data_IF_206629818264
#
_entry.id   IF_206629818264
#
_cell.length_a   1.000
_cell.length_b   1.000
_cell.length_c   1.000
_cell.angle_alpha   90.00
_cell.angle_beta   90.00
_cell.angle_gamma   90.00
#
_symmetry.space_group_name_H-M   'P 1'
#
loop_
_entity.id
_entity.type
_entity.pdbx_description
1 polymer ?
#
# COMPACT_ATOMS: atom_id res chain seq x y z
N UNK A 1 9.00 -105.61 17.34
CA UNK A 1 7.95 -104.36 16.67
C UNK A 1 9.03 -102.83 16.92
N UNK A 2 9.71 -102.92 15.82
CA UNK A 2 9.57 -101.52 15.80
C UNK A 2 9.25 -100.88 14.48
N UNK A 3 8.26 -100.20 15.29
CA UNK A 3 7.33 -99.03 13.96
C UNK A 3 8.04 -97.77 13.52
N UNK A 4 8.70 -97.89 12.13
CA UNK A 4 9.42 -96.87 12.11
C UNK A 4 8.21 -95.76 11.51
N UNK A 5 7.75 -94.89 12.54
CA UNK A 5 7.12 -93.13 12.38
C UNK A 5 7.78 -92.84 11.49
N UNK A 6 7.07 -92.99 10.69
CA UNK A 6 7.49 -91.76 9.22
C UNK A 6 7.45 -90.38 9.30
N UNK A 7 8.21 -89.26 9.78
CA UNK A 7 8.37 -88.10 10.16
C UNK A 7 7.60 -87.31 8.85
N UNK A 8 6.33 -87.34 8.78
CA UNK A 8 5.38 -86.15 8.11
C UNK A 8 6.45 -84.63 7.92
N UNK A 9 6.48 -84.23 6.68
CA UNK A 9 6.97 -83.05 6.15
C UNK A 9 5.89 -81.67 6.27
N UNK A 10 5.80 -80.46 6.52
CA UNK A 10 5.35 -79.60 7.04
C UNK A 10 4.72 -79.08 5.28
N UNK A 11 3.87 -78.64 4.83
CA UNK A 11 2.66 -78.54 3.57
C UNK A 11 3.89 -77.59 2.77
N UNK A 12 4.70 -76.10 3.17
CA UNK A 12 5.44 -75.36 2.46
C UNK A 12 6.77 -76.09 2.56
N UNK A 13 7.24 -77.35 2.21
CA UNK A 13 8.53 -77.44 1.78
C UNK A 13 8.69 -78.13 0.47
N UNK A 14 9.72 -77.52 -0.45
CA UNK A 14 10.35 -78.57 -1.46
C UNK A 14 11.37 -79.40 -1.97
N UNK A 15 11.44 -80.81 -1.47
CA UNK A 15 11.55 -81.72 -1.84
C UNK A 15 12.74 -81.74 -2.75
N UNK A 16 14.05 -81.85 -2.33
CA UNK A 16 15.27 -81.90 -3.29
C UNK A 16 15.95 -83.06 -2.68
N UNK A 17 16.61 -84.12 -4.18
CA UNK A 17 16.94 -85.39 -3.79
C UNK A 17 18.72 -84.95 -3.69
N UNK A 18 19.36 -85.15 -2.17
CA UNK A 18 20.88 -85.03 -2.58
C UNK A 18 21.35 -86.28 -2.00
N UNK A 19 22.01 -87.11 -3.32
CA UNK A 19 22.31 -88.42 -2.91
C UNK A 19 20.86 -89.14 -2.58
N UNK A 20 21.30 -90.51 -1.65
CA UNK A 20 20.43 -91.49 -1.07
C UNK A 20 19.33 -90.82 -0.32
N UNK A 21 19.38 -89.54 0.18
CA UNK A 21 18.52 -88.82 1.15
C UNK A 21 17.45 -87.63 0.91
N UNK A 22 16.47 -87.53 0.92
CA UNK A 22 15.66 -86.42 0.75
C UNK A 22 16.02 -85.38 1.98
N UNK A 23 16.10 -83.94 1.45
CA UNK A 23 15.67 -82.90 2.57
C UNK A 23 15.02 -81.77 2.04
N UNK A 24 14.07 -81.69 3.34
CA UNK A 24 13.36 -81.07 2.93
C UNK A 24 13.70 -78.91 3.59
N UNK A 25 14.00 -78.23 2.23
CA UNK A 25 14.42 -76.66 2.42
C UNK A 25 13.42 -75.77 2.87
N UNK A 26 13.07 -75.36 3.75
CA UNK A 26 12.12 -74.38 4.00
C UNK A 26 12.04 -73.30 3.41
N UNK A 27 11.32 -72.59 2.90
CA UNK A 27 11.84 -71.07 2.38
C UNK A 27 11.92 -70.09 3.04
N UNK A 28 12.98 -69.23 2.30
CA UNK A 28 13.60 -68.43 4.16
C UNK A 28 12.57 -67.16 4.60
N UNK A 29 11.71 -67.37 5.81
CA UNK A 29 10.64 -66.64 6.09
C UNK A 29 11.18 -64.99 6.09
N UNK A 30 10.30 -64.11 5.28
CA UNK A 30 10.63 -63.10 5.36
C UNK A 30 10.66 -61.75 6.28
N UNK A 31 11.87 -62.14 6.71
CA UNK A 31 12.47 -61.17 7.94
C UNK A 31 11.95 -59.74 7.50
N UNK A 32 10.91 -59.19 8.21
CA UNK A 32 10.97 -57.44 8.46
C UNK A 32 11.73 -57.24 9.53
N UNK A 33 12.96 -56.82 8.75
CA UNK A 33 14.33 -56.37 9.90
C UNK A 33 13.89 -55.19 10.44
N UNK A 34 13.24 -55.49 11.89
CA UNK A 34 12.80 -53.96 13.30
C UNK A 34 13.86 -53.53 12.80
N UNK A 35 13.75 -52.06 12.44
CA UNK A 35 15.02 -51.21 12.91
C UNK A 35 15.80 -50.83 14.51
N UNK A 36 16.25 -51.24 14.68
CA UNK A 36 17.39 -51.07 15.86
C UNK A 36 16.43 -49.43 17.13
N UNK A 37 16.18 -50.18 17.86
CA UNK A 37 15.78 -48.93 18.92
C UNK A 37 16.81 -47.60 19.08
N UNK A 38 17.29 -47.62 19.10
CA UNK A 38 18.39 -46.29 18.66
C UNK A 38 18.10 -45.51 17.92
N UNK A 39 17.81 -45.84 16.55
CA UNK A 39 17.50 -45.08 15.19
C UNK A 39 15.89 -44.60 15.75
N UNK A 40 15.07 -45.25 16.40
CA UNK A 40 13.70 -44.52 16.56
C UNK A 40 14.01 -43.71 17.27
N UNK A 41 14.52 -43.79 18.31
CA UNK A 41 15.05 -42.23 19.83
C UNK A 41 16.01 -41.91 18.88
N UNK A 42 16.79 -41.69 17.88
CA UNK A 42 16.76 -40.60 17.47
C UNK A 42 16.35 -40.27 16.22
N UNK A 43 15.00 -40.35 15.27
CA UNK A 43 14.39 -39.98 14.99
C UNK A 43 13.49 -39.35 15.74
N UNK A 44 13.26 -39.65 17.05
CA UNK A 44 12.20 -38.77 17.64
C UNK A 44 12.51 -37.65 18.26
N UNK A 45 14.30 -37.76 18.84
CA UNK A 45 14.74 -36.40 18.85
C UNK A 45 15.09 -35.45 18.42
N UNK A 46 15.29 -35.75 16.82
CA UNK A 46 15.45 -35.05 15.81
C UNK A 46 14.41 -34.31 15.78
N UNK A 47 13.25 -34.58 15.52
CA UNK A 47 11.32 -34.42 15.88
C UNK A 47 11.08 -33.43 16.52
N UNK A 48 11.49 -33.84 17.57
CA UNK A 48 11.53 -32.86 18.93
C UNK A 48 12.58 -31.96 19.00
N UNK A 49 13.48 -31.61 17.88
CA UNK A 49 14.48 -29.97 18.12
C UNK A 49 13.99 -29.55 16.69
N UNK A 50 13.36 -30.20 15.79
CA UNK A 50 12.48 -29.20 14.51
C UNK A 50 11.21 -28.54 15.44
N UNK A 51 10.73 -28.97 16.28
CA UNK A 51 9.29 -28.95 16.84
C UNK A 51 9.74 -27.76 17.31
N UNK A 52 10.98 -27.78 18.40
CA UNK A 52 11.48 -26.40 19.04
C UNK A 52 12.15 -24.95 18.25
N UNK A 53 12.64 -25.32 17.05
CA UNK A 53 13.04 -23.83 16.24
C UNK A 53 11.82 -23.88 16.00
N UNK A 54 10.83 -24.61 15.08
CA UNK A 54 9.62 -23.92 14.63
C UNK A 54 9.20 -23.01 15.59
N UNK A 55 8.60 -23.43 17.26
CA UNK A 55 8.09 -22.35 18.43
C UNK A 55 8.73 -21.33 18.37
N UNK A 56 10.12 -21.52 18.28
CA UNK A 56 10.89 -20.27 18.44
C UNK A 56 11.22 -19.21 16.92
N UNK A 57 10.52 -20.17 15.68
CA UNK A 57 10.56 -19.08 14.74
C UNK A 57 8.92 -18.14 15.02
N UNK A 58 8.12 -19.34 15.27
CA UNK A 58 6.68 -19.00 15.20
C UNK A 58 6.70 -17.60 16.65
N UNK A 59 7.74 -17.68 17.78
CA UNK A 59 7.63 -16.90 18.50
C UNK A 59 8.26 -15.16 18.32
N UNK A 60 9.44 -15.32 17.42
CA UNK A 60 10.05 -14.35 17.05
C UNK A 60 9.01 -13.74 15.87
N UNK A 61 8.58 -14.63 15.21
CA UNK A 61 7.34 -13.72 14.14
C UNK A 61 6.41 -12.98 14.85
N UNK A 62 5.91 -13.54 15.74
CA UNK A 62 4.64 -12.69 16.43
C UNK A 62 5.29 -11.81 17.19
N UNK A 63 6.48 -11.95 17.82
CA UNK A 63 6.79 -10.32 18.51
C UNK A 63 7.25 -9.34 17.28
N UNK A 64 8.10 -9.53 16.09
CA UNK A 64 8.12 -8.65 14.49
C UNK A 64 6.45 -8.33 14.45
N UNK A 65 5.71 -8.98 14.17
CA UNK A 65 4.21 -8.58 13.81
C UNK A 65 3.94 -7.64 14.64
N UNK A 66 3.77 -8.13 16.26
CA UNK A 66 3.29 -6.96 16.92
C UNK A 66 4.11 -5.41 16.49
N UNK A 67 5.52 -5.60 16.86
CA UNK A 67 6.16 -4.07 16.81
C UNK A 67 5.63 -3.53 15.17
N UNK A 68 5.71 -4.58 13.79
CA UNK A 68 5.13 -3.65 12.37
C UNK A 68 3.79 -3.48 12.94
N UNK A 69 2.77 -3.97 13.71
CA UNK A 69 1.49 -3.35 14.42
C UNK A 69 1.90 -1.99 14.64
N UNK A 70 2.52 -1.57 15.65
CA UNK A 70 2.46 -0.38 16.36
C UNK A 70 2.91 0.31 15.11
N UNK A 71 4.25 0.37 14.41
CA UNK A 71 4.76 0.92 13.21
C UNK A 71 3.41 1.57 12.39
N UNK A 72 2.27 0.94 11.93
CA UNK A 72 1.39 1.01 11.15
C UNK A 72 0.47 2.13 11.85
N UNK A 73 -0.15 1.48 12.74
CA UNK A 73 -0.81 2.45 13.77
C UNK A 73 -0.08 3.99 13.45
N UNK A 74 1.39 3.77 14.11
CA UNK A 74 1.91 5.53 14.44
C UNK A 74 1.99 5.88 12.98
N UNK A 75 2.24 5.13 12.02
CA UNK A 75 2.26 5.39 10.60
C UNK A 75 0.91 5.95 9.72
N UNK A 76 -0.16 5.47 10.65
CA UNK A 76 -1.92 5.71 9.93
C UNK A 76 -1.74 6.99 10.31
N UNK A 77 -1.60 7.25 11.70
CA UNK A 77 -1.83 8.84 12.50
C UNK A 77 -1.41 9.59 12.13
N UNK A 78 0.37 9.38 11.63
CA UNK A 78 1.34 10.95 10.98
C UNK A 78 0.48 11.06 9.69
N UNK A 79 -0.01 9.68 8.73
CA UNK A 79 -0.85 10.30 7.65
C UNK A 79 -2.02 11.22 7.23
N UNK A 80 -3.26 10.96 8.58
CA UNK A 80 -3.91 11.34 9.05
C UNK A 80 -3.46 12.86 9.10
N UNK A 81 -2.73 13.52 10.20
CA UNK A 81 -2.41 14.86 10.34
C UNK A 81 -1.83 15.62 9.20
N UNK A 82 -1.14 14.56 8.35
CA UNK A 82 -0.58 15.73 7.12
C UNK A 82 -1.93 15.44 6.24
N UNK A 83 -2.56 14.91 5.75
CA UNK A 83 -4.01 14.75 5.24
C UNK A 83 -4.72 16.31 5.82
N UNK A 84 -4.65 16.29 7.34
CA UNK A 84 -5.41 17.60 7.51
C UNK A 84 -4.99 19.19 7.65
N UNK A 85 -3.63 18.53 7.34
CA UNK A 85 -2.57 19.98 7.62
C UNK A 85 -2.77 20.63 5.78
N UNK A 86 -2.73 19.61 4.64
CA UNK A 86 -2.88 19.36 3.75
C UNK A 86 -4.34 19.88 2.89
N UNK A 87 -5.53 19.48 3.68
CA UNK A 87 -6.87 20.52 3.42
C UNK A 87 -7.05 21.42 4.19
N UNK A 88 -6.05 21.99 5.33
CA UNK A 88 -6.42 23.46 5.85
C UNK A 88 -5.65 24.33 4.85
N UNK A 89 -4.19 23.84 3.89
CA UNK A 89 -3.53 24.73 3.70
C UNK A 89 -4.07 24.95 2.00
N UNK A 90 -5.09 23.82 1.14
CA UNK A 90 -6.04 23.94 -0.19
C UNK A 90 -7.04 25.43 0.22
N UNK A 91 -7.70 25.01 1.45
CA UNK A 91 -8.45 26.07 1.53
C UNK A 91 -7.84 27.51 1.26
N UNK A 92 -6.44 27.84 2.64
CA UNK A 92 -6.26 28.67 2.55
C UNK A 92 -6.01 29.18 0.94
N UNK A 93 -5.65 28.09 0.22
CA UNK A 93 -4.56 28.57 -1.38
C UNK A 93 -5.89 29.04 -2.35
N UNK A 94 -7.09 28.31 -2.08
CA UNK A 94 -8.06 28.70 -2.82
C UNK A 94 -8.50 30.04 -2.40
N UNK A 95 -8.87 30.26 -1.45
CA UNK A 95 -9.27 31.28 -1.01
C UNK A 95 -7.83 32.56 -1.35
N UNK A 96 -6.80 32.54 -1.05
CA UNK A 96 -5.72 33.99 -2.11
C UNK A 96 -6.15 33.64 -3.19
N UNK A 97 -6.60 32.34 -3.85
CA UNK A 97 -5.90 32.46 -5.46
C UNK A 97 -7.66 33.60 -5.79
N UNK A 98 -8.48 33.33 -5.17
CA UNK A 98 -10.18 34.28 -5.26
C UNK A 98 -9.53 35.65 -5.03
N UNK A 99 -9.00 35.90 -3.93
CA UNK A 99 -8.56 37.39 -3.34
C UNK A 99 -7.70 37.76 -4.37
N UNK A 100 -6.94 37.36 -5.23
CA UNK A 100 -5.44 37.64 -6.32
C UNK A 100 -6.33 37.65 -7.82
N UNK A 101 -6.68 37.04 -8.07
CA UNK A 101 -7.86 37.16 -8.91
C UNK A 101 -8.88 38.40 -9.33
N UNK A 102 -9.35 38.78 -8.30
CA UNK A 102 -10.45 39.76 -7.91
C UNK A 102 -9.25 40.87 -8.00
N UNK A 103 -8.39 41.00 -7.75
CA UNK A 103 -7.38 41.94 -7.38
C UNK A 103 -6.61 42.28 -9.21
N UNK A 104 -6.20 41.25 -9.92
CA UNK A 104 -6.07 41.27 -11.53
C UNK A 104 -6.66 41.44 -12.02
N UNK A 105 -8.24 41.59 -11.90
CA UNK A 105 -8.93 42.05 -12.67
C UNK A 105 -9.27 43.52 -12.43
N UNK A 106 -9.22 44.02 -11.08
CA UNK A 106 -9.52 45.78 -10.90
C UNK A 106 -7.94 46.05 -11.26
N UNK A 107 -6.70 45.57 -11.31
CA UNK A 107 -5.74 46.12 -11.76
C UNK A 107 -5.31 45.91 -13.27
N UNK A 108 -6.56 44.79 -14.16
CA UNK A 108 -6.28 45.15 -15.42
C UNK A 108 -7.47 46.39 -15.79
N UNK A 109 -8.17 47.09 -15.36
CA UNK A 109 -9.36 47.67 -15.28
C UNK A 109 -8.72 49.08 -14.62
N UNK A 110 -7.74 48.93 -14.08
CA UNK A 110 -6.96 50.20 -13.66
C UNK A 110 -6.13 50.29 -15.04
N UNK A 111 -5.32 49.52 -15.40
CA UNK A 111 -4.63 49.61 -16.36
C UNK A 111 -5.19 50.11 -17.68
N UNK A 112 -6.28 49.54 -18.21
CA UNK A 112 -7.23 49.90 -19.21
C UNK A 112 -7.05 51.99 -19.58
N UNK A 113 -7.73 52.26 -17.97
CA UNK A 113 -8.13 53.74 -17.40
C UNK A 113 -6.84 54.30 -17.82
N UNK A 114 -5.41 53.92 -17.18
CA UNK A 114 -4.25 54.50 -17.24
C UNK A 114 -3.69 54.58 -18.71
N UNK A 115 -4.33 53.63 -19.77
CA UNK A 115 -3.55 53.80 -20.81
C UNK A 115 -4.47 54.41 -21.61
N UNK A 116 -5.84 54.81 -21.80
CA UNK A 116 -6.83 56.07 -21.93
C UNK A 116 -6.22 57.05 -21.65
N UNK A 117 -5.85 57.67 -20.13
CA UNK A 117 -5.51 58.74 -19.64
C UNK A 117 -4.14 59.32 -20.43
N UNK A 118 -3.25 58.44 -21.06
CA UNK A 118 -1.62 58.55 -21.80
C UNK A 118 -2.56 58.83 -22.76
N UNK A 119 -3.36 58.21 -23.78
CA UNK A 119 -3.66 58.64 -24.94
C UNK A 119 -4.46 60.04 -25.09
N UNK A 120 -5.01 60.49 -24.30
CA UNK A 120 -5.79 61.44 -24.55
C UNK A 120 -4.52 62.77 -23.86
N UNK A 121 -3.70 62.38 -22.94
CA UNK A 121 -2.60 63.88 -22.84
C UNK A 121 -1.83 63.51 -24.19
N UNK A 122 -1.90 62.36 -24.50
CA UNK A 122 -0.68 62.86 -26.00
C UNK A 122 -1.34 63.31 -27.48
N UNK A 123 -3.07 62.89 -27.47
CA UNK A 123 -3.84 63.46 -28.65
C UNK A 123 -4.05 65.39 -28.09
N UNK A 124 -3.93 65.85 -27.14
CA UNK A 124 -3.93 67.05 -26.39
C UNK A 124 -2.37 67.60 -26.63
N UNK A 125 -1.58 66.82 -26.57
CA UNK A 125 0.29 67.46 -27.44
C UNK A 125 -0.36 67.43 -28.84
N UNK A 126 -0.50 66.60 -29.37
CA UNK A 126 -0.88 67.24 -30.95
C UNK A 126 -2.12 67.75 -31.19
N UNK A 127 -2.78 68.52 -30.83
CA UNK A 127 -3.63 69.09 -30.61
C UNK A 127 -5.21 68.56 -31.64
N UNK A 128 -5.14 66.81 -31.34
CA UNK A 128 -6.16 66.45 -32.30
C UNK A 128 -7.69 66.50 -31.00
N UNK A 129 -8.37 67.55 -31.34
CA UNK A 129 -9.42 68.00 -30.50
C UNK A 129 -10.59 66.85 -30.41
N UNK A 130 -10.60 66.25 -31.74
CA UNK A 130 -11.95 64.95 -32.30
C UNK A 130 -11.51 63.94 -30.99
N UNK A 131 -9.86 63.60 -31.59
CA UNK A 131 -9.73 62.65 -30.30
C UNK A 131 -9.58 62.36 -28.89
N UNK A 132 -9.42 63.56 -28.55
CA UNK A 132 -9.53 64.08 -27.45
C UNK A 132 -10.84 63.67 -26.75
N UNK A 133 -12.09 64.33 -27.60
CA UNK A 133 -13.56 63.93 -27.37
C UNK A 133 -14.38 62.60 -27.22
N UNK A 134 -13.39 62.01 -27.94
CA UNK A 134 -14.04 60.51 -28.92
C UNK A 134 -12.81 59.60 -27.13
N UNK A 135 -11.89 59.84 -26.75
CA UNK A 135 -11.12 59.22 -25.83
C UNK A 135 -11.93 59.78 -24.48
N UNK A 136 -12.26 60.61 -24.40
CA UNK A 136 -12.57 61.64 -22.90
C UNK A 136 -13.99 60.49 -22.79
N UNK A 137 -15.07 60.81 -24.16
CA UNK A 137 -16.01 60.11 -23.96
C UNK A 137 -16.39 58.76 -23.76
N UNK A 138 -15.01 57.88 -23.99
CA UNK A 138 -14.86 56.23 -23.91
C UNK A 138 -14.50 55.78 -22.21
N UNK A 139 -13.59 56.80 -21.62
CA UNK A 139 -13.16 56.77 -20.32
C UNK A 139 -14.40 57.15 -19.52
N UNK A 140 -14.78 58.18 -19.87
CA UNK A 140 -16.69 58.06 -18.91
C UNK A 140 -17.26 57.03 -18.72
N UNK A 141 -17.53 56.60 -20.39
CA UNK A 141 -18.59 55.17 -20.31
C UNK A 141 -17.79 53.92 -19.37
N UNK A 142 -16.41 54.04 -19.64
CA UNK A 142 -15.55 53.38 -19.02
C UNK A 142 -15.63 53.28 -17.24
N UNK A 143 -15.60 54.67 -16.35
CA UNK A 143 -15.86 54.84 -15.31
C UNK A 143 -17.54 54.80 -14.92
N UNK A 144 -18.68 54.97 -15.79
CA UNK A 144 -20.08 55.09 -15.35
C UNK A 144 -20.29 53.66 -15.16
N UNK A 145 -19.64 52.77 -15.99
CA UNK A 145 -20.11 51.22 -15.78
C UNK A 145 -20.21 50.90 -13.97
N UNK A 146 -21.32 50.38 -13.67
CA UNK A 146 -20.98 50.04 -12.44
C UNK A 146 -20.37 48.57 -12.25
N UNK A 147 -19.63 48.81 -11.19
CA UNK A 147 -19.08 47.42 -10.78
C UNK A 147 -20.14 46.67 -9.22
N UNK A 148 -20.46 45.41 -11.03
CA UNK A 148 -20.78 44.16 -10.52
C UNK A 148 -20.11 44.00 -9.04
N UNK A 149 -19.94 44.32 -8.07
CA UNK A 149 -19.55 43.81 -6.26
C UNK A 149 -20.88 44.37 -5.76
N UNK A 150 -21.16 43.25 -5.64
CA UNK A 150 -22.77 42.73 -4.76
C UNK A 150 -21.53 41.87 -3.45
N UNK A 151 -21.41 42.58 -2.48
CA UNK A 151 -21.29 41.97 -1.27
C UNK A 151 -21.21 40.01 -1.23
N UNK A 152 -20.20 39.92 -1.20
CA UNK A 152 -19.96 38.74 -0.36
C UNK A 152 -19.40 39.41 0.99
N UNK A 153 -20.07 39.60 2.25
CA UNK A 153 -19.94 39.35 2.90
C UNK A 153 -18.78 38.46 3.81
N UNK A 154 -17.29 38.49 4.31
CA UNK A 154 -16.93 37.55 4.67
C UNK A 154 -17.74 36.66 6.01
N UNK A 155 -18.55 35.69 6.01
CA UNK A 155 -19.18 34.99 7.30
C UNK A 155 -17.40 34.82 8.17
N UNK A 156 -17.96 35.50 9.47
CA UNK A 156 -16.86 35.54 10.45
C UNK A 156 -16.58 34.12 10.38
N UNK A 157 -14.92 34.14 11.12
CA UNK A 157 -14.64 33.01 11.82
C UNK A 157 -14.93 32.66 12.77
N UNK A 158 -15.62 31.45 12.82
CA UNK A 158 -15.97 29.90 13.85
C UNK A 158 -16.53 29.05 12.90
N UNK A 159 -16.05 28.07 13.04
CA UNK A 159 -15.77 26.50 13.60
C UNK A 159 -15.16 25.63 14.07
N UNK A 160 -14.58 25.38 14.84
CA UNK A 160 -13.69 23.88 15.47
C UNK A 160 -12.41 23.43 14.49
#
# INVERSE_FOLDING_TARGET
MKLLLSRRCPRSSSRIKSGRNWVCKRSPRNIVRKKPKRFLNRRQSNKRVGIRKIKECIARLKSEMLEINVDQKSIAEGQKQVRKKYEEIQREREQLWKETELISQQSHGIRVRLNLIFEIMRARVESDSAKVAQLTLRLRNLIAKPKEQKEVLMPDGNNI
#
